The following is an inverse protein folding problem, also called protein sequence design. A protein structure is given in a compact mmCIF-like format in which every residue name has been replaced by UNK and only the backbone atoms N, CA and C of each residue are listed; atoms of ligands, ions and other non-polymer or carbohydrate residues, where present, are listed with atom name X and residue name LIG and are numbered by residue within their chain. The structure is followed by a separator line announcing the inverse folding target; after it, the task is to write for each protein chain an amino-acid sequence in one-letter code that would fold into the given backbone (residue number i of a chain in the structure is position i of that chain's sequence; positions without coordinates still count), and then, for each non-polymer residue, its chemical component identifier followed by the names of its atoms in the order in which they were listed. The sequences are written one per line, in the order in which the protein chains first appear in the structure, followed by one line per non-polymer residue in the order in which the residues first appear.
data_IF_672028590452
#
_entry.id   IF_672028590452
#
_cell.length_a   1.000
_cell.length_b   1.000
_cell.length_c   1.000
_cell.angle_alpha   90.00
_cell.angle_beta   90.00
_cell.angle_gamma   90.00
#
_symmetry.space_group_name_H-M   'P 1'
#
loop_
_entity.id
_entity.type
_entity.pdbx_description
1 polymer ?
#
# COMPACT_ATOMS: atom_id res chain seq x y z
N UNK A 1 -3.77 30.24 -28.89
CA UNK A 1 -2.40 29.45 -28.27
C UNK A 1 -2.68 28.23 -27.16
N UNK A 2 -3.65 28.99 -26.13
CA UNK A 2 -4.21 28.79 -24.48
C UNK A 2 -4.75 27.21 -24.21
N UNK A 3 -4.82 26.23 -25.05
CA UNK A 3 -5.44 25.01 -25.06
C UNK A 3 -4.90 23.66 -25.05
N UNK A 4 -3.53 23.77 -26.07
CA UNK A 4 -2.36 22.92 -25.76
C UNK A 4 -1.86 22.91 -24.28
N UNK A 5 -1.31 24.10 -23.67
CA UNK A 5 -0.99 24.09 -22.20
C UNK A 5 -1.77 23.35 -21.30
N UNK A 6 -3.38 23.23 -21.13
CA UNK A 6 -3.76 22.57 -20.41
C UNK A 6 -4.13 20.62 -20.53
N UNK A 7 -4.16 20.53 -21.84
CA UNK A 7 -3.28 18.74 -21.70
C UNK A 7 -2.41 18.45 -21.41
N UNK A 8 -1.09 19.33 -21.94
CA UNK A 8 0.41 19.02 -21.23
C UNK A 8 0.55 19.38 -19.54
N UNK A 9 -0.34 20.07 -19.34
CA UNK A 9 0.23 20.52 -17.59
C UNK A 9 -0.75 19.13 -16.94
N UNK A 10 -1.78 18.99 -17.53
CA UNK A 10 -2.45 17.61 -16.90
C UNK A 10 -1.51 16.22 -17.35
N UNK A 11 -0.83 16.37 -18.25
CA UNK A 11 -0.15 15.24 -18.45
C UNK A 11 1.29 14.94 -17.55
N UNK A 12 1.75 16.09 -16.96
CA UNK A 12 2.64 16.23 -16.69
C UNK A 12 2.07 15.71 -14.81
N UNK A 13 1.20 16.37 -14.75
CA UNK A 13 0.19 15.69 -13.34
C UNK A 13 0.07 14.16 -13.16
N UNK A 14 -0.52 13.80 -14.49
CA UNK A 14 -0.45 12.19 -14.77
C UNK A 14 0.74 11.05 -14.00
N UNK A 15 1.63 11.90 -15.49
CA UNK A 15 2.95 11.26 -15.02
C UNK A 15 3.63 11.04 -13.85
N UNK A 16 3.41 12.24 -12.64
CA UNK A 16 3.75 12.84 -11.24
C UNK A 16 3.52 11.70 -9.90
N UNK A 17 1.72 11.78 -10.56
CA UNK A 17 0.98 10.96 -9.93
C UNK A 17 1.47 9.49 -9.86
N UNK A 18 1.24 8.93 -11.69
CA UNK A 18 1.72 7.23 -11.40
C UNK A 18 3.09 7.34 -10.85
N UNK A 19 3.98 7.73 -10.80
CA UNK A 19 5.00 7.58 -10.50
C UNK A 19 5.00 7.55 -8.69
N UNK A 20 4.44 8.55 -8.25
CA UNK A 20 4.30 8.37 -6.55
C UNK A 20 3.24 6.99 -6.32
N UNK A 21 2.35 6.34 -7.42
CA UNK A 21 1.54 5.36 -7.34
C UNK A 21 2.60 4.04 -7.54
N UNK A 22 3.38 3.93 -8.05
CA UNK A 22 4.61 2.56 -8.38
C UNK A 22 5.23 2.73 -7.31
N UNK A 23 5.75 3.69 -6.26
CA UNK A 23 6.36 4.13 -5.18
C UNK A 23 5.47 3.19 -3.91
N UNK A 24 4.35 3.87 -3.88
CA UNK A 24 3.17 3.19 -2.48
C UNK A 24 3.19 2.10 -2.97
N UNK A 25 2.91 1.59 -4.08
CA UNK A 25 2.83 -0.23 -4.60
C UNK A 25 3.80 -0.90 -3.97
N UNK A 26 5.30 -0.60 -4.11
CA UNK A 26 6.48 -0.99 -3.58
C UNK A 26 6.68 -1.02 -2.33
N UNK A 27 6.35 -0.04 -1.30
CA UNK A 27 5.96 0.40 -0.36
C UNK A 27 5.39 -0.77 0.47
N UNK A 28 4.01 -1.35 -0.25
CA UNK A 28 2.93 -1.93 0.21
C UNK A 28 3.39 -3.50 -0.09
N UNK A 29 4.27 -3.72 -1.20
CA UNK A 29 4.98 -5.29 -1.16
C UNK A 29 5.96 -5.13 -0.57
N UNK A 30 6.71 -4.68 0.38
CA UNK A 30 7.74 -4.50 0.89
C UNK A 30 7.20 -5.26 2.80
N UNK A 31 5.95 -4.44 2.99
CA UNK A 31 5.06 -4.55 3.91
C UNK A 31 4.84 -5.56 4.21
N UNK A 32 3.94 -6.58 3.07
CA UNK A 32 3.24 -8.04 3.23
C UNK A 32 4.65 -8.38 3.14
N UNK A 33 5.75 -8.46 2.49
CA UNK A 33 6.95 -9.55 3.28
C UNK A 33 6.78 -9.90 4.62
N UNK A 34 7.28 -8.19 5.20
CA UNK A 34 7.24 -8.26 6.50
C UNK A 34 6.23 -8.85 7.26
N UNK A 35 5.43 -8.81 6.63
CA UNK A 35 4.31 -8.93 7.85
C UNK A 35 4.21 -10.58 7.36
N UNK A 36 3.96 -11.07 6.44
CA UNK A 36 4.14 -12.61 6.35
C UNK A 36 5.23 -13.50 6.93
N UNK A 37 6.98 -12.69 7.06
CA UNK A 37 8.14 -13.31 8.00
C UNK A 37 7.22 -13.07 9.51
N UNK A 38 6.73 -11.85 9.86
CA UNK A 38 6.16 -11.54 11.04
C UNK A 38 5.39 -12.99 11.19
N UNK A 39 4.29 -13.45 10.69
CA UNK A 39 3.59 -14.09 10.79
C UNK A 39 4.30 -15.73 11.21
N UNK A 40 5.16 -15.80 10.05
CA UNK A 40 5.94 -16.84 9.78
C UNK A 40 6.45 -17.38 11.29
N UNK A 41 7.09 -16.38 11.82
CA UNK A 41 7.64 -16.77 13.39
C UNK A 41 6.71 -17.04 14.77
N UNK A 42 5.43 -16.48 14.37
CA UNK A 42 4.55 -16.61 15.49
C UNK A 42 4.08 -18.16 15.80
N UNK A 43 3.58 -19.12 15.12
CA UNK A 43 3.61 -20.28 14.97
C UNK A 43 4.72 -21.20 16.17
N UNK A 44 6.11 -21.37 15.71
CA UNK A 44 6.86 -21.76 16.71
C UNK A 44 6.94 -21.18 18.13
N UNK A 45 6.59 -19.64 18.43
CA UNK A 45 6.59 -18.92 19.54
C UNK A 45 5.18 -19.73 20.16
N UNK A 46 4.82 -19.49 19.91
CA UNK A 46 3.08 -19.64 20.13
C UNK A 46 3.24 -21.72 20.70
N UNK A 47 3.84 -22.77 20.24
CA UNK A 47 4.39 -24.32 20.75
C UNK A 47 4.68 -24.05 21.37
N UNK A 48 5.80 -23.37 21.38
CA UNK A 48 6.81 -22.91 23.03
C UNK A 48 5.92 -22.00 24.19
N UNK A 49 5.27 -21.51 24.10
CA UNK A 49 4.38 -21.02 24.84
C UNK A 49 3.37 -22.10 25.73
N UNK A 50 2.98 -22.84 24.72
CA UNK A 50 2.04 -23.92 24.91
C UNK A 50 2.75 -25.00 26.45
N UNK A 51 3.67 -25.37 25.29
CA UNK A 51 4.63 -26.56 26.23
C UNK A 51 4.73 -25.91 27.34
N UNK A 52 5.75 -24.33 27.77
CA UNK A 52 6.34 -23.80 28.87
C UNK A 52 4.73 -23.46 29.76
N UNK A 53 3.73 -23.22 29.43
CA UNK A 53 2.84 -23.13 30.16
C UNK A 53 1.80 -24.46 30.89
N UNK A 54 2.96 -25.42 30.57
CA UNK A 54 2.13 -26.79 30.76
C UNK A 54 3.06 -27.19 31.76
N UNK A 55 4.84 -26.75 32.00
CA UNK A 55 5.58 -27.56 32.71
C UNK A 55 6.53 -26.10 33.21
N UNK A 56 6.66 -25.17 33.17
CA UNK A 56 7.80 -24.13 33.63
C UNK A 56 7.68 -22.82 33.64
N UNK A 57 6.93 -21.83 34.63
CA UNK A 57 6.59 -20.60 34.68
C UNK A 57 7.29 -20.04 34.30
N UNK A 58 9.11 -20.00 34.51
CA UNK A 58 9.56 -18.99 34.35
C UNK A 58 9.91 -18.84 32.84
N UNK A 59 10.07 -19.92 32.08
CA UNK A 59 9.96 -20.32 30.83
C UNK A 59 9.06 -19.63 30.34
N UNK A 60 7.48 -19.64 30.67
CA UNK A 60 6.47 -19.03 30.12
C UNK A 60 6.74 -17.42 30.01
N UNK A 61 7.03 -16.62 31.26
CA UNK A 61 7.43 -15.24 31.69
C UNK A 61 8.04 -14.66 30.35
N UNK A 62 9.48 -15.92 30.03
CA UNK A 62 10.46 -15.58 29.15
C UNK A 62 10.00 -15.09 27.65
N UNK A 63 8.61 -16.44 27.38
CA UNK A 63 8.47 -16.82 26.00
C UNK A 63 7.12 -15.54 25.48
N UNK A 64 6.27 -15.29 26.82
CA UNK A 64 5.18 -14.47 26.60
C UNK A 64 5.58 -13.07 25.97
N UNK A 65 6.18 -12.19 26.27
CA UNK A 65 6.74 -11.09 26.29
C UNK A 65 6.78 -10.52 24.44
N UNK A 66 7.37 -11.93 24.11
CA UNK A 66 8.12 -11.63 22.43
C UNK A 66 6.69 -12.01 21.22
N UNK A 67 6.05 -13.03 22.27
CA UNK A 67 4.86 -13.80 21.34
C UNK A 67 3.87 -12.40 21.45
N UNK A 68 3.52 -11.70 22.44
CA UNK A 68 2.80 -10.38 22.49
C UNK A 68 3.67 -8.85 21.70
N UNK A 69 4.77 -9.01 21.66
CA UNK A 69 5.32 -8.27 20.72
C UNK A 69 5.24 -8.42 19.17
N UNK A 70 5.44 -9.74 19.08
CA UNK A 70 5.59 -10.43 17.51
C UNK A 70 3.53 -10.19 17.16
N UNK A 71 3.01 -10.17 17.76
CA UNK A 71 1.66 -9.87 17.52
C UNK A 71 1.17 -8.38 17.32
N UNK A 72 1.47 -7.85 18.21
CA UNK A 72 1.81 -6.00 18.03
C UNK A 72 2.32 -5.70 16.86
N UNK A 73 3.44 -6.01 16.64
CA UNK A 73 4.02 -5.94 15.10
C UNK A 73 3.25 -6.10 14.15
N UNK A 74 2.71 -7.22 13.65
CA UNK A 74 1.61 -7.96 12.69
C UNK A 74 0.62 -7.32 12.92
N UNK A 75 -0.06 -6.71 13.74
CA UNK A 75 -1.22 -5.62 13.90
C UNK A 75 -1.16 -4.51 13.44
N UNK A 76 0.17 -3.49 13.72
CA UNK A 76 0.53 -2.34 13.31
C UNK A 76 0.74 -2.46 11.43
N UNK A 77 1.41 -3.56 11.37
CA UNK A 77 1.89 -4.16 9.64
C UNK A 77 0.68 -3.85 9.02
N UNK A 78 -0.54 -4.60 9.12
CA UNK A 78 -1.55 -5.26 9.13
C UNK A 78 -2.06 -3.82 8.66
N UNK A 79 -2.70 -2.94 9.66
CA UNK A 79 -3.02 -1.93 9.97
C UNK A 79 -2.90 -0.66 8.51
N UNK A 80 -1.52 -0.56 8.37
CA UNK A 80 -0.91 0.56 7.57
C UNK A 80 -0.59 -0.75 6.15
N UNK A 81 -0.97 -1.38 6.31
CA UNK A 81 -1.44 -2.32 4.88
C UNK A 81 -2.11 -1.72 4.00
N UNK A 82 -3.69 -1.83 4.76
CA UNK A 82 -5.06 -1.45 5.16
C UNK A 82 -4.88 0.01 4.42
N UNK A 83 -4.60 1.00 5.28
CA UNK A 83 -4.41 2.16 5.17
C UNK A 83 -3.48 3.03 3.56
N UNK A 84 -2.66 1.79 3.32
CA UNK A 84 -2.02 2.31 2.07
C UNK A 84 -2.39 1.42 0.88
N UNK A 85 -3.10 0.46 0.79
CA UNK A 85 -4.12 -0.55 -0.30
C UNK A 85 -5.47 1.23 -0.31
N UNK A 86 -5.94 1.51 0.60
CA UNK A 86 -6.80 2.60 0.25
C UNK A 86 -6.35 3.99 -0.40
N UNK A 87 -5.39 3.88 0.01
CA UNK A 87 -4.53 5.19 -0.44
C UNK A 87 -4.32 5.09 -1.99
N UNK A 88 -3.55 3.97 -2.42
CA UNK A 88 -3.25 2.89 -3.55
C UNK A 88 -4.56 3.57 -4.32
N UNK A 89 -6.24 2.67 -3.56
CA UNK A 89 -7.30 2.81 -4.83
C UNK A 89 -7.68 3.80 -5.05
N UNK A 90 -7.66 4.95 -4.11
CA UNK A 90 -7.61 6.45 -3.79
C UNK A 90 -7.21 6.81 -4.98
N UNK A 91 -5.73 7.00 -4.98
CA UNK A 91 -5.33 7.59 -6.11
C UNK A 91 -4.99 6.96 -7.57
N UNK A 92 -5.53 5.43 -7.22
CA UNK A 92 -5.99 4.65 -8.61
C UNK A 92 -7.68 5.80 -9.75
N UNK A 93 -8.20 5.65 -8.60
CA UNK A 93 -9.30 6.66 -9.23
C UNK A 93 -9.29 7.98 -9.92
N UNK A 94 -8.00 8.58 -9.27
CA UNK A 94 -7.94 9.93 -9.57
C UNK A 94 -7.09 9.85 -10.56
N UNK A 95 -6.09 8.85 -11.08
CA UNK A 95 -5.87 9.08 -12.19
C UNK A 95 -6.32 8.24 -13.76
N UNK A 96 -7.31 7.41 -13.36
CA UNK A 96 -8.37 7.30 -14.29
C UNK A 96 -9.45 8.74 -14.83
N UNK A 97 -9.56 9.54 -13.55
CA UNK A 97 -10.35 10.59 -13.62
C UNK A 97 -9.31 11.76 -14.71
N UNK A 98 -8.19 11.89 -14.37
CA UNK A 98 -7.27 12.52 -15.07
C UNK A 98 -6.53 11.81 -16.12
N UNK A 99 -6.85 10.75 -17.02
CA UNK A 99 -6.58 9.98 -18.02
C UNK A 99 -8.28 10.58 -19.15
N UNK A 100 -9.59 10.41 -18.59
CA UNK A 100 -9.87 10.97 -18.91
C UNK A 100 -10.49 12.16 -19.39
N UNK A 101 -9.77 12.95 -18.53
CA UNK A 101 -9.84 14.64 -18.62
C UNK A 101 -9.16 15.17 -20.20
N UNK A 102 -8.12 14.19 -19.89
CA UNK A 102 -6.93 14.41 -21.13
C UNK A 102 -7.26 14.15 -22.34
N UNK A 103 -8.47 13.06 -22.35
CA UNK A 103 -8.62 11.68 -23.79
C UNK A 103 -10.23 12.98 -24.07
N UNK A 104 -10.70 13.74 -23.46
CA UNK A 104 -11.86 14.59 -23.81
C UNK A 104 -11.28 16.11 -24.42
N UNK A 105 -10.10 16.71 -23.91
CA UNK A 105 -9.47 17.72 -24.46
C UNK A 105 -8.36 17.43 -25.43
N UNK A 106 -8.22 16.36 -25.49
CA UNK A 106 -7.35 15.90 -27.04
C UNK A 106 -8.57 16.00 -28.16
N UNK A 107 -9.63 15.08 -28.22
CA UNK A 107 -10.48 14.56 -28.86
C UNK A 107 -11.57 16.30 -29.29
N UNK A 108 -11.68 17.54 -28.19
CA UNK A 108 -12.42 18.77 -28.71
C UNK A 108 -11.33 19.50 -29.50
N UNK A 109 -9.73 18.93 -28.96
CA UNK A 109 -9.32 19.57 -30.38
C UNK A 109 -9.07 19.43 -31.32
N UNK A 110 -8.82 17.92 -31.62
CA UNK A 110 -9.09 17.23 -33.27
C UNK A 110 -10.04 17.54 -33.62
N UNK A 111 -11.52 17.61 -33.21
CA UNK A 111 -12.35 18.22 -33.78
C UNK A 111 -12.38 19.71 -34.39
N UNK A 112 -11.91 20.16 -33.67
CA UNK A 112 -11.73 21.85 -34.07
C UNK A 112 -10.83 22.21 -35.17
N UNK A 113 -9.78 21.57 -35.23
CA UNK A 113 -8.77 21.46 -36.39
C UNK A 113 -9.36 20.88 -37.87
N UNK A 114 -10.71 20.35 -37.60
CA UNK A 114 -11.57 19.70 -38.94
C UNK A 114 -12.24 20.74 -39.85
N UNK A 115 -12.63 22.24 -38.44
CA UNK A 115 -13.09 23.30 -39.44
C UNK A 115 -12.78 24.43 -39.62
#
# INVERSE_FOLDING_TARGET
MFRRSRAARLEKKLKRALKRLEAKERELRALRRRLESTYAQLPPLLRLLELARSFDRELYERFYPRVREAHSEAMELANRIDELQSTIEGEMENLRRLLALIQVLRERSRRRWRW
#
